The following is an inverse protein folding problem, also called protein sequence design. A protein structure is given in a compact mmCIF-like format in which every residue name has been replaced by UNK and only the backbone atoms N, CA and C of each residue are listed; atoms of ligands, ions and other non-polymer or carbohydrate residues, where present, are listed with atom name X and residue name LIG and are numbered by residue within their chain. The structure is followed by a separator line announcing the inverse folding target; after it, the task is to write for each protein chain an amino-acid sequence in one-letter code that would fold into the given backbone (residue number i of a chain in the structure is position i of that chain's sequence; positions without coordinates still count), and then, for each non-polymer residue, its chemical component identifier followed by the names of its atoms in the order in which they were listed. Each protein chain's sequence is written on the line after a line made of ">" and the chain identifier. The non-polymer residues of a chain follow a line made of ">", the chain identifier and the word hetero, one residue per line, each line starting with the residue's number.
data_IF_984589452651
#
_entry.id   IF_984589452651
#
_cell.length_a   1.000
_cell.length_b   1.000
_cell.length_c   1.000
_cell.angle_alpha   90.00
_cell.angle_beta   90.00
_cell.angle_gamma   90.00
#
_symmetry.space_group_name_H-M   'P 1'
#
loop_
_entity.id
_entity.type
_entity.pdbx_description
1 polymer ?
#
# COMPACT_ATOMS: atom_id res chain seq x y z
N UNK A 1 -4.34 -25.22 -12.79
CA UNK A 1 -5.76 -23.85 -13.74
C UNK A 1 -6.54 -24.86 -13.34
N UNK A 2 -7.89 -24.11 -12.57
CA UNK A 2 -9.16 -25.13 -12.65
C UNK A 2 -9.75 -24.40 -13.60
N UNK A 3 -10.91 -25.59 -13.88
CA UNK A 3 -11.56 -25.67 -15.34
C UNK A 3 -13.11 -25.82 -15.56
N UNK A 4 -13.79 -25.45 -14.05
CA UNK A 4 -15.04 -25.82 -14.17
C UNK A 4 -15.86 -24.62 -14.54
N UNK A 5 -17.44 -24.60 -14.39
CA UNK A 5 -18.02 -23.63 -14.25
C UNK A 5 -18.44 -23.39 -12.82
N UNK A 6 -18.60 -22.36 -12.17
CA UNK A 6 -18.87 -21.33 -11.09
C UNK A 6 -19.83 -20.71 -10.96
N UNK A 7 -20.90 -21.28 -9.91
CA UNK A 7 -21.89 -19.84 -10.23
C UNK A 7 -21.20 -18.78 -9.28
N UNK A 8 -21.90 -17.67 -10.10
CA UNK A 8 -21.76 -16.43 -9.82
C UNK A 8 -21.74 -15.89 -8.70
N UNK A 9 -22.54 -16.54 -7.72
CA UNK A 9 -22.89 -16.25 -6.16
C UNK A 9 -21.40 -16.95 -5.08
N UNK A 10 -21.35 -17.95 -5.81
CA UNK A 10 -20.00 -18.39 -5.34
C UNK A 10 -18.56 -18.34 -5.38
N UNK A 11 -18.84 -17.62 -6.46
CA UNK A 11 -17.38 -16.72 -6.35
C UNK A 11 -17.42 -15.31 -5.70
N UNK A 12 -18.71 -14.54 -5.53
CA UNK A 12 -18.36 -13.64 -4.54
C UNK A 12 -18.75 -13.87 -3.37
N UNK A 13 -18.95 -15.28 -2.95
CA UNK A 13 -19.15 -15.65 -1.65
C UNK A 13 -17.48 -16.65 -1.29
N UNK A 14 -16.83 -17.01 -2.17
CA UNK A 14 -14.78 -17.03 -1.74
C UNK A 14 -14.47 -15.63 -1.76
N UNK A 15 -14.83 -14.72 -2.30
CA UNK A 15 -14.00 -13.49 -2.28
C UNK A 15 -14.69 -12.44 -1.34
N UNK A 16 -15.51 -12.54 -1.01
CA UNK A 16 -16.26 -12.18 0.49
C UNK A 16 -15.68 -12.73 1.91
N UNK A 17 -14.95 -13.62 1.71
CA UNK A 17 -14.54 -14.77 2.75
C UNK A 17 -13.26 -14.52 2.70
N UNK A 18 -12.58 -14.02 1.92
CA UNK A 18 -10.86 -14.43 1.46
C UNK A 18 -9.91 -13.84 2.43
N UNK A 19 -8.94 -14.52 3.46
CA UNK A 19 -8.56 -14.30 4.31
C UNK A 19 -7.19 -13.27 3.62
N UNK A 20 -7.14 -12.37 4.58
CA UNK A 20 -6.12 -10.93 4.27
C UNK A 20 -4.91 -11.47 3.77
N UNK A 21 -4.33 -12.30 3.93
CA UNK A 21 -2.70 -13.15 3.72
C UNK A 21 -3.17 -13.58 2.27
N UNK A 22 -4.30 -13.23 1.13
CA UNK A 22 -4.67 -14.21 0.16
C UNK A 22 -3.90 -13.67 -0.84
N UNK A 23 -3.47 -14.31 -2.18
CA UNK A 23 -2.87 -14.01 -3.47
C UNK A 23 -3.71 -12.44 -3.85
N UNK A 24 -5.09 -12.84 -3.95
CA UNK A 24 -5.80 -11.61 -4.03
C UNK A 24 -5.47 -10.62 -3.77
N UNK A 25 -5.80 -10.58 -2.02
CA UNK A 25 -6.02 -9.44 -1.47
C UNK A 25 -4.52 -8.74 -1.18
N UNK A 26 -3.06 -9.72 -1.46
CA UNK A 26 -1.58 -8.80 -1.37
C UNK A 26 -1.89 -8.35 -2.96
N UNK A 27 -2.75 -8.81 -4.36
CA UNK A 27 -2.27 -8.46 -5.68
C UNK A 27 -3.47 -6.68 -5.95
N UNK A 28 -4.08 -6.79 -4.69
CA UNK A 28 -4.83 -5.80 -4.65
C UNK A 28 -4.32 -4.48 -3.76
N UNK A 29 -3.40 -4.83 -3.04
CA UNK A 29 -2.57 -4.19 -2.01
C UNK A 29 -1.04 -3.28 -2.80
N UNK A 30 -0.64 -4.22 -4.54
CA UNK A 30 0.50 -3.43 -4.74
C UNK A 30 1.34 -4.82 -5.15
N UNK A 31 0.89 -6.01 -4.86
CA UNK A 31 2.03 -7.41 -5.15
C UNK A 31 2.58 -8.57 -4.15
N UNK A 32 2.99 -9.17 -4.50
CA UNK A 32 3.18 -10.60 -3.89
C UNK A 32 3.89 -10.15 -2.47
N UNK A 33 5.02 -8.91 -2.30
CA UNK A 33 5.19 -8.20 -1.43
C UNK A 33 4.74 -7.93 -0.49
N UNK A 34 3.52 -7.37 -0.63
CA UNK A 34 2.87 -7.20 0.13
C UNK A 34 1.30 -8.67 1.33
N UNK A 35 1.97 -9.66 1.23
CA UNK A 35 0.89 -10.77 1.41
C UNK A 35 1.73 -10.81 3.13
N UNK A 36 2.95 -10.65 3.01
CA UNK A 36 3.21 -10.87 4.60
C UNK A 36 3.78 -9.65 5.43
N UNK A 37 3.11 -8.63 4.92
CA UNK A 37 2.74 -7.42 5.37
C UNK A 37 1.27 -7.33 6.01
N UNK A 38 0.80 -8.36 7.02
CA UNK A 38 0.04 -7.70 7.70
C UNK A 38 -0.08 -6.90 8.72
N UNK A 39 -1.33 -6.10 9.43
CA UNK A 39 -1.31 -5.52 10.83
C UNK A 39 -0.46 -5.63 11.47
N UNK A 40 -0.16 -6.72 11.90
CA UNK A 40 1.10 -7.00 13.01
C UNK A 40 2.26 -6.70 12.68
N UNK A 41 2.69 -7.11 11.52
CA UNK A 41 4.09 -6.76 10.59
C UNK A 41 4.47 -5.34 10.55
N UNK A 42 3.22 -4.64 10.11
CA UNK A 42 3.62 -3.33 10.16
C UNK A 42 4.09 -2.35 12.08
N UNK A 43 2.95 -2.84 13.07
CA UNK A 43 2.76 -2.67 13.91
C UNK A 43 4.15 -3.01 14.41
N UNK A 44 4.71 -4.33 14.22
CA UNK A 44 6.00 -5.02 14.85
C UNK A 44 7.12 -4.27 13.83
N UNK A 45 7.14 -3.82 13.15
CA UNK A 45 8.07 -3.11 12.08
C UNK A 45 8.13 -1.68 13.10
N UNK A 46 7.00 -0.81 13.34
CA UNK A 46 7.25 0.48 14.08
C UNK A 46 7.46 0.42 15.13
N UNK A 47 7.37 -0.48 15.69
CA UNK A 47 7.95 -1.24 17.60
C UNK A 47 9.44 -1.25 17.16
N UNK A 48 10.20 -1.96 16.31
CA UNK A 48 11.69 -2.09 16.29
C UNK A 48 11.83 -0.55 15.74
N UNK A 49 11.52 -0.18 15.17
CA UNK A 49 12.10 1.44 14.38
C UNK A 49 11.82 2.03 15.53
N UNK A 50 11.00 2.17 16.78
CA UNK A 50 11.05 3.45 18.01
C UNK A 50 12.16 2.76 19.09
N UNK A 51 11.92 1.11 19.06
CA UNK A 51 13.18 0.72 19.76
C UNK A 51 14.82 1.13 19.20
N UNK A 52 15.03 0.87 18.10
CA UNK A 52 16.44 1.46 17.59
C UNK A 52 16.16 2.93 17.67
N UNK A 53 15.64 3.55 17.66
CA UNK A 53 15.59 4.99 17.63
C UNK A 53 15.89 5.25 19.24
N UNK A 54 15.29 4.80 20.09
CA UNK A 54 15.00 4.77 21.46
C UNK A 54 16.79 4.96 21.70
N UNK A 55 17.72 3.59 21.70
CA UNK A 55 18.47 3.41 21.52
C UNK A 55 19.64 3.92 21.48
N UNK A 56 19.46 4.65 19.84
CA UNK A 56 20.03 5.40 19.52
C UNK A 56 20.06 7.03 19.72
N UNK A 57 18.92 7.41 20.78
CA UNK A 57 18.88 8.45 21.38
C UNK A 57 20.01 8.51 22.48
N UNK A 58 19.86 7.54 23.16
CA UNK A 58 20.76 6.74 24.78
C UNK A 58 22.30 6.89 23.85
N UNK A 59 22.29 6.21 23.52
CA UNK A 59 23.90 5.95 22.88
C UNK A 59 24.21 7.32 22.30
N UNK A 60 24.07 8.54 21.88
CA UNK A 60 23.95 9.72 21.03
C UNK A 60 24.22 10.11 22.23
N UNK A 61 23.58 10.20 23.18
CA UNK A 61 23.88 11.01 24.83
C UNK A 61 24.91 10.67 25.27
N UNK A 62 25.34 9.64 24.96
CA UNK A 62 26.37 9.18 25.98
C UNK A 62 27.91 9.25 25.72
N UNK A 63 27.70 9.84 24.10
CA UNK A 63 29.08 9.56 23.21
C UNK A 63 29.28 11.24 22.68
N UNK A 64 30.34 11.43 22.79
CA UNK A 64 31.21 12.95 22.52
C UNK A 64 31.17 13.02 20.80
N UNK A 65 30.94 11.71 19.85
CA UNK A 65 31.34 11.52 18.83
C UNK A 65 29.27 11.38 18.11
N UNK A 66 29.45 11.65 16.95
CA UNK A 66 28.07 11.67 16.27
C UNK A 66 27.71 10.23 15.87
N UNK A 67 27.05 9.82 16.22
CA UNK A 67 26.38 7.96 15.70
C UNK A 67 25.76 8.17 14.52
N UNK A 68 26.06 7.47 13.96
CA UNK A 68 24.89 7.03 12.90
C UNK A 68 23.38 6.89 13.23
N UNK A 69 22.36 7.40 12.57
CA UNK A 69 20.87 7.24 13.01
C UNK A 69 20.67 5.98 12.54
N UNK A 70 19.89 4.95 13.06
CA UNK A 70 19.20 3.77 12.48
C UNK A 70 18.34 3.81 11.41
N UNK A 71 18.39 3.09 10.44
CA UNK A 71 17.38 2.95 8.96
C UNK A 71 16.49 2.48 10.08
N UNK A 72 15.01 2.19 9.25
CA UNK A 72 13.99 1.88 9.23
C UNK A 72 13.96 0.68 8.68
N UNK A 73 13.59 0.00 9.54
CA UNK A 73 12.87 -1.23 8.60
C UNK A 73 12.44 -1.37 7.56
N UNK A 74 12.81 -2.08 6.21
CA UNK A 74 12.12 -2.03 4.70
C UNK A 74 11.10 -2.12 4.91
N UNK A 75 10.04 -1.31 4.44
CA UNK A 75 8.50 -1.82 4.11
C UNK A 75 8.59 -1.58 2.54
N UNK A 76 7.19 -2.29 2.06
CA UNK A 76 6.59 -2.40 0.34
C UNK A 76 5.78 -1.02 0.22
N UNK A 77 5.13 -0.58 1.01
CA UNK A 77 4.81 0.84 0.61
C UNK A 77 5.59 1.99 0.94
N UNK A 78 7.24 1.43 0.94
CA UNK A 78 7.97 2.65 1.45
C UNK A 78 9.21 2.76 0.40
N UNK A 79 9.24 1.39 -0.24
CA UNK A 79 10.20 1.63 -1.60
C UNK A 79 9.93 2.14 -2.39
N UNK A 80 8.34 2.49 -2.46
CA UNK A 80 8.17 3.36 -3.62
C UNK A 80 8.50 4.72 -3.48
N UNK A 81 9.46 4.75 -4.12
CA UNK A 81 10.03 6.71 -3.95
C UNK A 81 8.79 6.83 -4.43
N UNK A 82 8.59 7.97 -3.80
CA UNK A 82 7.14 9.00 -4.37
C UNK A 82 7.81 9.87 -5.85
N UNK A 83 7.02 8.60 -6.46
CA UNK A 83 6.67 8.77 -8.04
C UNK A 83 5.63 9.78 -7.83
N UNK A 84 6.36 11.38 -7.94
CA UNK A 84 5.42 12.54 -7.99
C UNK A 84 4.05 12.04 -8.53
N UNK A 85 3.25 12.07 -8.17
CA UNK A 85 1.46 12.10 -8.03
C UNK A 85 1.58 12.45 -9.55
N UNK A 86 1.46 12.20 -10.46
CA UNK A 86 1.61 12.39 -11.66
C UNK A 86 -0.10 12.59 -12.19
N UNK A 87 -0.90 13.53 -12.30
CA UNK A 87 -2.35 13.23 -12.22
C UNK A 87 -2.41 12.64 -13.51
N UNK A 88 -3.44 11.03 -13.06
CA UNK A 88 -3.61 10.32 -13.69
C UNK A 88 -4.47 11.22 -15.34
N UNK A 89 -4.00 11.54 -16.33
CA UNK A 89 -4.41 12.37 -17.57
C UNK A 89 -5.13 10.96 -18.26
N UNK A 90 -6.23 11.23 -17.83
CA UNK A 90 -7.59 10.13 -18.51
C UNK A 90 -7.88 10.80 -19.69
N UNK A 91 -7.25 11.88 -20.10
CA UNK A 91 -8.54 12.56 -21.71
C UNK A 91 -7.75 11.55 -22.97
N UNK A 92 -6.50 10.98 -22.86
CA UNK A 92 -6.34 10.34 -23.75
C UNK A 92 -6.63 8.57 -23.52
N UNK A 93 -7.53 8.35 -22.34
CA UNK A 93 -8.03 6.80 -22.33
C UNK A 93 -8.52 6.28 -23.10
N UNK A 94 -8.54 4.96 -23.96
CA UNK A 94 -9.21 4.76 -25.15
C UNK A 94 -10.82 4.60 -24.55
N UNK A 95 -10.85 4.38 -23.48
CA UNK A 95 -12.27 4.15 -22.92
C UNK A 95 -12.82 5.40 -22.07
N UNK A 96 -12.00 6.68 -22.28
CA UNK A 96 -12.68 7.79 -22.06
C UNK A 96 -13.80 8.27 -22.50
N UNK A 97 -15.12 8.44 -22.08
CA UNK A 97 -16.09 9.27 -22.76
C UNK A 97 -16.15 10.40 -22.30
N UNK A 98 -16.54 11.58 -23.07
CA UNK A 98 -16.70 12.63 -22.75
C UNK A 98 -17.72 12.96 -21.78
N UNK A 99 -17.30 13.75 -20.43
CA UNK A 99 -18.18 13.92 -19.47
C UNK A 99 -19.60 15.20 -19.83
N UNK A 100 -20.47 14.28 -19.39
CA UNK A 100 -21.73 15.04 -20.18
C UNK A 100 -21.88 16.40 -19.56
N UNK A 101 -22.42 16.94 -20.61
CA UNK A 101 -22.66 18.98 -20.45
C UNK A 101 -23.45 19.20 -18.96
N UNK A 102 -24.12 17.96 -18.26
CA UNK A 102 -24.82 18.39 -16.86
C UNK A 102 -23.89 18.83 -16.28
N UNK A 103 -23.03 18.01 -16.02
CA UNK A 103 -21.67 18.10 -14.85
C UNK A 103 -20.83 19.13 -15.53
N UNK A 104 -20.64 19.81 -16.45
CA UNK A 104 -19.72 20.73 -16.64
C UNK A 104 -20.52 22.25 -16.21
N UNK A 105 -22.00 22.12 -16.62
CA UNK A 105 -22.27 23.59 -15.98
C UNK A 105 -22.49 23.23 -14.46
N UNK A 106 -22.69 22.49 -14.13
CA UNK A 106 -22.53 22.30 -12.22
C UNK A 106 -21.13 22.86 -11.67
N UNK A 107 -20.06 22.59 -12.81
CA UNK A 107 -18.88 23.18 -12.22
C UNK A 107 -18.42 24.35 -12.68
N UNK A 108 -19.44 25.34 -13.15
CA UNK A 108 -19.35 26.52 -13.65
C UNK A 108 -20.12 27.47 -12.74
N UNK A 109 -20.83 27.65 -12.16
CA UNK A 109 -21.66 27.97 -10.87
C UNK A 109 -21.17 27.93 -9.31
#
# INVERSE_FOLDING_TARGET
>A
MWRGTLAPRRVVDLVEHLPDDSALAASVRGGPAHRAWDVQTHLLAALVDGVHLAAWVTAQANSKQRITRPRPVPRPAAEQPAAEAKPLDLSRHPDARPIPEQYLAAMAS
#
